data_IF_272321017133
#
_entry.id   IF_272321017133
#
_cell.length_a   1.000
_cell.length_b   1.000
_cell.length_c   1.000
_cell.angle_alpha   90.00
_cell.angle_beta   90.00
_cell.angle_gamma   90.00
#
_symmetry.space_group_name_H-M   'P 1'
#
loop_
_entity.id
_entity.type
_entity.pdbx_description
1 polymer ?
#
# COMPACT_ATOMS: atom_id res chain seq x y z
N UNK A 1 -6.35 2.73 -18.20
CA UNK A 1 -5.04 3.47 -18.05
C UNK A 1 -3.79 3.28 -19.61
N UNK A 2 -4.32 2.58 -20.83
CA UNK A 2 -3.63 2.07 -21.84
C UNK A 2 -1.91 1.00 -21.40
N UNK A 3 -2.11 0.31 -20.70
CA UNK A 3 -1.25 -0.45 -19.87
C UNK A 3 -1.41 -1.77 -20.25
N UNK A 4 -0.81 -2.58 -20.29
CA UNK A 4 -0.98 -4.25 -20.47
C UNK A 4 -0.36 -4.59 -19.05
N UNK A 5 -1.80 -5.31 -18.97
CA UNK A 5 -1.72 -6.11 -17.08
C UNK A 5 -1.27 -7.66 -17.36
N UNK A 6 -0.13 -8.21 -16.91
CA UNK A 6 0.15 -9.59 -16.59
C UNK A 6 -0.65 -9.73 -15.20
N UNK A 7 -1.70 -10.65 -15.87
CA UNK A 7 -1.90 -11.05 -14.30
C UNK A 7 -1.20 -13.06 -14.21
N UNK A 8 -1.03 -13.10 -13.27
CA UNK A 8 -0.30 -14.38 -12.73
C UNK A 8 -1.09 -15.03 -11.88
N UNK A 9 -1.09 -15.94 -11.68
CA UNK A 9 -1.96 -17.45 -11.15
C UNK A 9 -0.91 -18.39 -10.72
N UNK A 10 -0.48 -17.92 -9.59
CA UNK A 10 1.16 -19.09 -8.68
C UNK A 10 1.22 -17.89 -7.83
N UNK A 11 1.85 -19.31 -7.24
CA UNK A 11 2.72 -19.21 -6.05
C UNK A 11 3.93 -18.23 -6.03
N UNK A 12 4.30 -17.18 -4.92
CA UNK A 12 5.48 -16.38 -5.14
C UNK A 12 7.13 -17.61 -4.69
N UNK A 13 6.62 -19.01 -4.38
CA UNK A 13 7.49 -20.11 -4.17
C UNK A 13 6.96 -21.50 -4.52
N UNK A 14 7.61 -22.29 -4.87
CA UNK A 14 7.53 -23.56 -5.02
C UNK A 14 6.35 -23.80 -6.81
N UNK A 15 6.20 -22.82 -7.28
CA UNK A 15 5.65 -23.26 -9.09
C UNK A 15 6.84 -22.40 -9.72
N UNK A 16 7.49 -23.19 -10.38
CA UNK A 16 8.32 -24.62 -9.62
C UNK A 16 9.27 -24.14 -8.33
N UNK A 17 9.64 -22.54 -8.51
CA UNK A 17 10.53 -21.97 -7.43
C UNK A 17 10.59 -20.49 -6.76
N UNK A 18 11.50 -20.36 -6.27
CA UNK A 18 11.71 -18.58 -6.25
C UNK A 18 11.53 -17.87 -6.98
N UNK A 19 12.25 -18.08 -8.24
CA UNK A 19 12.66 -17.24 -9.50
C UNK A 19 11.39 -17.33 -10.10
N UNK A 20 9.85 -17.46 -9.98
CA UNK A 20 9.13 -17.54 -10.97
C UNK A 20 8.54 -16.09 -10.67
N UNK A 21 8.54 -14.98 -10.46
CA UNK A 21 8.13 -13.25 -10.53
C UNK A 21 9.48 -13.34 -11.24
N UNK A 22 10.59 -13.36 -11.02
CA UNK A 22 11.79 -12.82 -11.76
C UNK A 22 11.69 -13.71 -13.00
N UNK A 23 11.11 -14.62 -13.16
CA UNK A 23 10.89 -14.92 -14.90
C UNK A 23 10.03 -14.84 -15.38
N UNK A 24 8.59 -14.04 -14.63
CA UNK A 24 7.31 -13.48 -15.50
C UNK A 24 7.94 -12.33 -16.09
N UNK A 25 8.33 -11.66 -14.90
CA UNK A 25 9.01 -10.55 -15.36
C UNK A 25 9.78 -10.03 -16.19
N UNK A 26 10.84 -11.14 -16.62
CA UNK A 26 11.69 -11.23 -17.47
C UNK A 26 11.12 -11.25 -18.87
N UNK A 27 10.26 -12.01 -19.12
CA UNK A 27 9.69 -12.75 -20.17
C UNK A 27 8.29 -11.47 -20.84
N UNK A 28 8.00 -10.76 -19.96
CA UNK A 28 6.80 -9.84 -20.16
C UNK A 28 7.35 -8.53 -20.40
N UNK A 29 8.69 -8.24 -20.13
CA UNK A 29 8.94 -7.09 -19.65
C UNK A 29 8.17 -6.23 -18.82
N UNK A 30 7.89 -6.81 -17.53
CA UNK A 30 7.05 -5.98 -16.80
C UNK A 30 7.46 -4.92 -16.11
N UNK A 31 7.24 -4.36 -16.16
CA UNK A 31 7.92 -2.62 -15.48
C UNK A 31 7.60 -2.25 -14.19
N UNK A 32 6.34 -2.57 -13.53
CA UNK A 32 6.19 -2.54 -12.21
C UNK A 32 5.59 -3.82 -11.40
N UNK A 33 5.86 -4.46 -10.35
CA UNK A 33 5.31 -5.57 -10.10
C UNK A 33 4.56 -4.68 -8.75
N UNK A 34 3.10 -5.13 -8.46
CA UNK A 34 2.48 -5.49 -7.20
C UNK A 34 2.08 -6.57 -6.74
N UNK A 35 2.41 -6.75 -5.54
CA UNK A 35 2.38 -7.91 -4.48
C UNK A 35 1.98 -7.81 -3.25
N UNK A 36 2.13 -8.81 -2.26
CA UNK A 36 2.16 -8.62 -1.01
C UNK A 36 3.46 -8.70 -0.23
N UNK A 37 3.63 -8.14 0.65
CA UNK A 37 4.58 -7.90 1.43
C UNK A 37 5.04 -9.60 1.93
N UNK A 38 4.41 -10.27 2.45
CA UNK A 38 4.07 -11.92 2.31
C UNK A 38 5.04 -12.31 1.19
N UNK A 39 4.81 -12.32 -0.18
CA UNK A 39 5.34 -12.61 -1.15
C UNK A 39 6.52 -12.80 -0.68
N UNK A 40 7.12 -11.24 -0.69
CA UNK A 40 8.13 -11.14 -1.07
C UNK A 40 9.27 -11.54 0.15
N UNK A 41 8.90 -11.66 1.33
CA UNK A 41 9.23 -12.38 2.18
C UNK A 41 9.35 -13.84 2.17
N UNK A 42 8.77 -14.50 2.07
CA UNK A 42 8.52 -16.11 1.23
C UNK A 42 9.64 -16.19 0.30
N UNK A 43 9.74 -15.12 -0.63
CA UNK A 43 11.14 -15.12 -1.91
C UNK A 43 12.63 -15.12 -0.88
N UNK A 44 12.64 -14.26 -0.51
CA UNK A 44 13.80 -13.39 0.75
C UNK A 44 14.22 -14.62 1.35
N UNK A 45 13.10 -15.81 2.00
CA UNK A 45 13.44 -16.87 2.47
C UNK A 45 13.88 -17.76 1.76
N UNK A 46 13.18 -18.51 0.79
CA UNK A 46 13.82 -19.43 0.40
C UNK A 46 15.23 -19.09 -0.53
N UNK A 47 15.59 -17.65 -0.75
CA UNK A 47 16.38 -17.37 -1.86
C UNK A 47 17.02 -16.04 -1.50
N UNK A 48 17.37 -15.72 0.39
CA UNK A 48 18.27 -14.59 0.73
C UNK A 48 19.22 -14.15 -0.23
N UNK A 49 20.11 -14.60 -1.02
CA UNK A 49 20.92 -14.35 -1.83
C UNK A 49 20.96 -13.75 -2.93
N UNK A 50 19.34 -14.16 -3.35
CA UNK A 50 18.82 -13.40 -5.03
C UNK A 50 19.63 -14.17 -5.54
N UNK A 51 19.74 -15.54 -6.31
CA UNK A 51 20.61 -16.26 -6.99
C UNK A 51 19.60 -17.03 -7.81
N UNK A 52 17.81 -16.39 -8.16
CA UNK A 52 17.16 -16.91 -8.82
C UNK A 52 17.13 -15.19 -9.39
N UNK A 53 17.38 -14.38 -8.78
CA UNK A 53 16.98 -12.92 -8.99
C UNK A 53 17.64 -12.96 -10.10
N UNK A 54 19.12 -12.92 -10.25
CA UNK A 54 20.58 -13.44 -10.69
C UNK A 54 20.31 -13.40 -12.65
N UNK A 55 19.22 -14.52 -12.33
CA UNK A 55 19.53 -15.44 -13.46
C UNK A 55 17.98 -15.05 -14.94
N UNK A 56 17.80 -13.94 -14.45
CA UNK A 56 16.74 -12.85 -15.25
C UNK A 56 17.21 -11.75 -15.63
N UNK A 57 16.93 -11.66 -17.29
CA UNK A 57 17.10 -10.07 -17.70
C UNK A 57 16.01 -9.34 -16.73
N UNK A 58 16.34 -8.45 -15.96
CA UNK A 58 15.30 -7.63 -15.41
C UNK A 58 15.36 -6.20 -15.44
N UNK A 59 16.40 -5.82 -16.53
CA UNK A 59 16.64 -4.11 -17.01
C UNK A 59 15.21 -3.57 -17.39
N UNK A 60 14.33 -4.04 -17.56
CA UNK A 60 12.81 -3.52 -17.78
C UNK A 60 12.00 -3.22 -16.50
N UNK A 61 12.81 -4.34 -15.44
CA UNK A 61 12.07 -3.74 -14.39
C UNK A 61 12.46 -2.42 -13.47
N UNK A 62 11.08 -1.99 -13.36
CA UNK A 62 11.87 0.00 -12.68
C UNK A 62 11.24 -0.25 -11.29
N UNK A 63 9.92 -1.04 -10.77
CA UNK A 63 9.54 -0.68 -9.15
C UNK A 63 8.35 -2.07 -8.82
N UNK A 64 8.74 -2.08 -7.65
CA UNK A 64 7.66 -2.88 -6.47
C UNK A 64 7.12 -1.86 -5.89
N UNK A 65 5.25 -2.01 -6.21
CA UNK A 65 4.61 -2.00 -4.93
C UNK A 65 3.90 -3.26 -4.03
N UNK A 66 4.06 -2.40 -2.79
CA UNK A 66 3.53 -3.29 -1.81
C UNK A 66 2.46 -3.05 -1.17
N UNK A 67 1.03 -3.43 -0.78
CA UNK A 67 -0.23 -3.29 -0.37
C UNK A 67 -0.82 -4.66 0.52
N UNK A 68 -1.65 -4.78 1.53
CA UNK A 68 -1.94 -5.61 2.04
C UNK A 68 -1.93 -5.41 3.33
N UNK A 69 -0.26 -5.32 3.86
CA UNK A 69 -0.25 -5.54 5.35
C UNK A 69 1.25 -4.67 5.57
N UNK A 70 1.78 -4.18 6.37
CA UNK A 70 2.81 -3.29 7.23
C UNK A 70 3.91 -3.85 6.57
N UNK A 71 4.69 -3.12 5.20
CA UNK A 71 5.79 -3.78 4.87
C UNK A 71 6.95 -3.47 5.94
N UNK A 72 7.83 -5.21 6.14
CA UNK A 72 8.95 -4.71 7.19
C UNK A 72 9.81 -4.22 6.68
N UNK A 73 10.85 -3.24 7.32
CA UNK A 73 11.62 -2.82 6.67
C UNK A 73 13.25 -3.50 6.04
N UNK A 74 13.09 -4.50 6.70
CA UNK A 74 14.26 -5.65 6.11
C UNK A 74 14.18 -6.74 4.83
N UNK A 75 12.66 -6.69 4.83
CA UNK A 75 11.90 -6.92 3.39
C UNK A 75 12.53 -5.76 2.57
N UNK A 76 11.98 -4.58 2.45
CA UNK A 76 12.15 -3.86 1.70
C UNK A 76 13.78 -3.36 1.49
N UNK A 77 14.26 -3.31 2.42
CA UNK A 77 16.26 -3.53 1.92
C UNK A 77 16.51 -4.00 1.55
N UNK A 78 16.40 -5.22 1.88
CA UNK A 78 16.62 -6.69 0.92
C UNK A 78 16.55 -6.54 -0.48
N UNK A 79 15.40 -6.10 -0.72
CA UNK A 79 14.89 -6.11 -1.97
C UNK A 79 15.58 -5.22 -3.09
N UNK A 80 15.34 -4.08 -2.60
CA UNK A 80 16.07 -2.39 -2.95
C UNK A 80 17.28 -2.85 -2.75
N UNK A 81 17.93 -3.19 -2.59
CA UNK A 81 20.03 -3.64 -2.46
C UNK A 81 20.15 -5.04 -3.54
N UNK A 82 19.01 -5.96 -3.72
CA UNK A 82 19.27 -6.80 -4.58
C UNK A 82 18.53 -6.50 -6.32
N UNK A 83 17.51 -5.39 -6.20
CA UNK A 83 17.04 -5.27 -7.56
C UNK A 83 17.74 -3.52 -7.85
N UNK A 84 17.74 -3.14 -7.13
CA UNK A 84 18.13 -1.35 -7.01
C UNK A 84 17.28 -0.94 -7.76
N UNK A 85 16.01 -1.50 -7.31
CA UNK A 85 14.47 -0.38 -7.50
C UNK A 85 14.04 -0.20 -6.45
N UNK A 86 13.25 1.00 -6.63
CA UNK A 86 12.75 1.69 -5.49
C UNK A 86 11.33 0.31 -5.15
N UNK A 87 11.15 0.32 -3.58
CA UNK A 87 9.92 -0.54 -3.40
C UNK A 87 8.93 0.77 -2.59
N UNK A 88 7.89 0.87 -3.12
CA UNK A 88 6.44 2.06 -2.67
C UNK A 88 5.38 0.70 -1.68
N UNK A 89 6.18 1.29 -0.04
CA UNK A 89 4.88 0.80 0.17
C UNK A 89 3.76 1.51 0.13
N UNK A 90 2.64 1.19 -0.45
CA UNK A 90 0.95 2.46 0.15
C UNK A 90 0.05 1.33 0.78
N UNK A 91 -0.74 2.27 0.74
CA UNK A 91 -1.74 1.83 1.46
C UNK A 91 -3.47 2.49 0.55
N UNK A 92 -4.17 1.22 0.79
CA UNK A 92 -5.58 1.82 -0.04
C UNK A 92 -6.69 0.50 0.77
N UNK A 93 -7.43 0.56 0.17
CA UNK A 93 -8.93 -0.31 0.91
C UNK A 93 -9.75 -0.80 0.16
N UNK A 94 -10.12 -1.67 -0.42
CA UNK A 94 -11.04 -2.35 -0.70
C UNK A 94 -12.29 -1.08 -1.86
N UNK A 95 -12.98 -0.20 -0.51
CA UNK A 95 -13.62 0.99 -0.67
C UNK A 95 -13.24 1.74 -1.36
N UNK A 96 -11.86 2.09 -1.21
CA UNK A 96 -11.11 3.40 -2.04
C UNK A 96 -10.80 2.55 -3.66
N UNK A 97 -10.67 1.33 -3.78
CA UNK A 97 -10.46 0.80 -4.98
C UNK A 97 -8.67 1.42 -5.96
N UNK A 98 -8.25 2.06 -5.06
CA UNK A 98 -6.87 3.17 -5.31
C UNK A 98 -6.99 3.28 -4.07
N UNK A 99 -4.82 3.35 -4.48
CA UNK A 99 -4.18 4.07 -3.32
C UNK A 99 -4.92 5.28 -2.64
N UNK A 100 -4.72 5.38 -1.05
CA UNK A 100 -5.02 6.89 -0.68
C UNK A 100 -3.73 7.07 0.14
N UNK A 101 -2.56 6.45 0.28
CA UNK A 101 -0.87 7.33 0.41
C UNK A 101 -0.57 6.52 -0.24
N UNK A 102 0.86 6.77 -1.13
CA UNK A 102 1.61 6.15 -1.98
C UNK A 102 3.03 7.11 -2.10
N UNK A 103 3.79 6.69 -2.43
CA UNK A 103 5.07 7.60 -3.02
C UNK A 103 4.46 8.04 -4.66
N UNK A 104 4.64 9.37 -4.98
CA UNK A 104 3.84 9.36 -6.64
C UNK A 104 5.40 9.30 -7.36
N UNK A 105 5.78 8.74 -7.47
CA UNK A 105 7.23 9.07 -8.02
C UNK A 105 7.00 9.44 -9.91
N UNK A 106 5.81 9.57 -10.03
CA UNK A 106 5.51 10.17 -11.61
C UNK A 106 5.05 11.86 -11.26
N UNK A 107 5.01 12.23 -10.09
CA UNK A 107 4.82 13.46 -9.56
C UNK A 107 5.88 14.51 -9.03
N UNK A 108 6.16 13.75 -7.91
CA UNK A 108 7.19 13.72 -7.13
C UNK A 108 7.51 12.62 -6.24
N UNK A 109 9.18 11.97 -6.10
CA UNK A 109 9.31 11.21 -4.87
C UNK A 109 9.92 11.38 -3.29
N UNK A 110 9.59 10.84 -3.08
CA UNK A 110 9.96 11.56 -1.28
C UNK A 110 11.09 10.29 -1.07
N UNK A 111 11.46 11.08 0.31
CA UNK A 111 12.31 10.03 1.00
C UNK A 111 11.81 8.92 1.61
N UNK A 112 12.28 7.79 1.39
CA UNK A 112 11.65 6.47 1.90
C UNK A 112 12.31 6.58 3.24
N UNK A 113 10.74 6.72 4.30
CA UNK A 113 10.95 6.13 5.58
C UNK A 113 9.83 4.78 5.61
N UNK A 114 10.88 3.95 6.11
CA UNK A 114 10.95 2.62 5.98
C UNK A 114 9.65 2.25 6.90
N UNK A 115 8.65 1.33 6.96
CA UNK A 115 7.43 1.37 7.32
C UNK A 115 6.13 2.01 7.76
N UNK A 116 6.30 3.25 6.94
CA UNK A 116 5.23 4.47 6.80
C UNK A 116 4.79 3.86 5.48
N UNK A 117 3.32 4.24 4.97
CA UNK A 117 2.89 3.92 3.79
C UNK A 117 3.17 5.70 2.77
N UNK A 118 4.07 6.23 3.03
CA UNK A 118 4.12 7.42 2.29
C UNK A 118 3.32 8.47 2.50
N UNK A 119 2.75 10.07 1.86
CA UNK A 119 2.29 10.61 2.08
C UNK A 119 0.70 10.32 0.93
N UNK A 120 -0.19 11.01 1.72
CA UNK A 120 -1.61 11.38 0.61
C UNK A 120 -1.34 11.32 -0.51
N UNK A 121 -1.97 10.93 -1.86
CA UNK A 121 -2.18 11.26 -2.49
C UNK A 121 -2.83 12.34 -3.47
N UNK A 122 -2.83 12.74 -4.48
CA UNK A 122 -3.97 13.85 -4.76
C UNK A 122 -5.20 13.83 -5.09
N UNK A 123 -5.57 14.39 -4.14
CA UNK A 123 -7.28 14.50 -4.00
C UNK A 123 -7.82 13.90 -2.35
N UNK A 124 -6.84 13.13 -1.63
CA UNK A 124 -6.84 12.32 -0.12
C UNK A 124 -6.30 13.78 0.80
N UNK A 125 -7.37 14.26 1.56
CA UNK A 125 -6.75 15.07 2.82
C UNK A 125 -7.45 13.85 4.50
N UNK A 126 -6.05 13.52 4.60
CA UNK A 126 -6.29 12.61 5.68
C UNK A 126 -5.64 13.56 6.92
N UNK A 127 -6.90 13.13 8.04
CA UNK A 127 -6.84 13.52 8.85
C UNK A 127 -6.46 12.47 10.17
N UNK A 128 -6.09 12.74 11.58
CA UNK A 128 -6.36 12.09 13.00
C UNK A 128 -7.04 12.32 13.84
N UNK A 129 -7.76 11.30 13.60
CA UNK A 129 -8.66 11.53 15.23
C UNK A 129 -8.56 10.90 16.35
N UNK A 130 -9.20 11.86 17.43
CA UNK A 130 -9.21 11.09 18.62
C UNK A 130 -10.70 10.48 18.86
N UNK A 131 -11.00 9.79 20.30
CA UNK A 131 -12.16 9.41 20.68
C UNK A 131 -13.21 10.89 20.35
N UNK A 132 -12.65 11.90 20.93
CA UNK A 132 -13.96 13.34 21.05
C UNK A 132 -13.85 14.01 19.72
N UNK A 133 -13.56 13.31 18.73
CA UNK A 133 -13.76 14.05 17.06
C UNK A 133 -12.99 14.95 16.81
N UNK A 134 -11.78 15.37 17.73
CA UNK A 134 -11.09 16.14 17.53
C UNK A 134 -9.00 15.70 16.83
N UNK A 135 -8.90 16.51 15.84
CA UNK A 135 -7.89 16.47 15.49
C UNK A 135 -6.53 16.97 16.35
N UNK A 136 -5.59 15.47 16.36
CA UNK A 136 -4.37 15.08 16.94
C UNK A 136 -3.19 15.65 16.34
N UNK A 137 -2.45 16.49 17.26
CA UNK A 137 -0.82 16.69 16.33
C UNK A 137 -0.31 15.38 16.00
N UNK A 138 0.70 16.03 15.08
CA UNK A 138 2.30 14.71 14.70
C UNK A 138 2.75 14.06 15.67
N UNK A 139 2.93 12.77 15.02
CA UNK A 139 3.07 11.48 15.79
C UNK A 139 2.51 11.08 16.51
N UNK A 140 0.76 11.77 16.60
CA UNK A 140 0.21 10.95 18.14
C UNK A 140 -1.02 9.95 17.14
N UNK A 141 -1.26 8.88 18.17
CA UNK A 141 -2.27 7.97 17.25
C UNK A 141 -3.61 8.25 17.52
N UNK A 142 -4.49 7.97 16.91
CA UNK A 142 -5.91 7.87 16.45
C UNK A 142 -6.30 6.71 15.25
N UNK A 143 -8.07 7.52 15.03
CA UNK A 143 -8.02 6.64 13.63
C UNK A 143 -8.01 8.04 12.60
N UNK A 144 -7.66 7.19 11.31
CA UNK A 144 -7.33 7.67 10.16
C UNK A 144 -8.55 7.82 9.50
N UNK A 145 -8.97 8.63 9.12
CA UNK A 145 -10.26 9.45 8.87
C UNK A 145 -9.74 10.16 7.01
N UNK A 146 -10.84 10.49 6.67
CA UNK A 146 -10.82 11.20 5.28
C UNK A 146 -11.28 12.68 5.23
N UNK A 147 -10.78 13.71 5.14
CA UNK A 147 -11.59 14.54 5.45
C UNK A 147 -12.71 14.60 3.69
N UNK A 148 -14.02 14.65 4.11
CA UNK A 148 -14.84 14.80 2.55
C UNK A 148 -14.88 16.68 1.82
N UNK A 149 -15.13 16.10 0.82
CA UNK A 149 -15.53 15.25 -0.46
C UNK A 149 -14.34 14.43 -0.92
N UNK A 150 -14.92 13.06 -0.68
CA UNK A 150 -14.03 12.09 -1.69
C UNK A 150 -13.22 12.39 -2.65
N UNK A 151 -12.40 11.77 -2.96
CA UNK A 151 -12.05 11.55 -4.39
C UNK A 151 -12.86 11.65 -5.40
N UNK A 152 -13.26 11.94 -6.55
CA UNK A 152 -14.57 11.41 -7.64
C UNK A 152 -13.70 9.84 -7.97
N UNK A 153 -15.08 9.01 -7.92
CA UNK A 153 -15.04 7.45 -8.05
C UNK A 153 -15.06 7.07 -6.78
N UNK A 154 -14.19 7.72 -6.18
CA UNK A 154 -13.99 6.90 -4.50
C UNK A 154 -15.15 6.64 -3.96
N UNK A 155 -15.81 5.11 -3.69
CA UNK A 155 -16.75 4.69 -2.53
C UNK A 155 -17.78 5.84 -3.17
N UNK A 156 -18.59 5.61 -4.03
CA UNK A 156 -19.81 6.34 -4.46
C UNK A 156 -20.59 5.86 -3.45
N UNK A 157 -21.06 4.43 -2.99
CA UNK A 157 -21.91 3.65 -2.15
C UNK A 157 -21.49 2.29 -2.20
N UNK A 158 -22.69 1.34 -1.49
CA UNK A 158 -22.41 -0.01 -1.28
C UNK A 158 -23.66 0.21 -2.08
N UNK A 159 -23.39 -1.39 -2.78
CA UNK A 159 -24.54 -1.45 -4.15
C UNK A 159 -25.84 -2.19 -3.03
N UNK A 160 -27.13 -1.52 -3.21
CA UNK A 160 -28.69 -1.24 -2.78
C UNK A 160 -28.74 -1.04 -1.31
N UNK A 161 -27.64 -0.49 -0.97
CA UNK A 161 -27.13 -0.34 0.68
C UNK A 161 -26.97 1.04 1.06
N UNK A 162 -27.59 1.86 0.68
CA UNK A 162 -26.89 3.71 0.76
C UNK A 162 -26.80 3.72 2.51
N UNK A 163 -28.04 3.43 2.53
CA UNK A 163 -28.63 3.83 4.56
C UNK A 163 -27.11 2.74 5.21
N UNK A 164 -26.85 2.13 5.09
CA UNK A 164 -25.72 1.29 5.60
C UNK A 164 -24.02 1.61 5.09
N UNK A 165 -24.11 2.27 4.14
CA UNK A 165 -22.95 2.92 3.67
C UNK A 165 -22.98 4.71 4.41
N UNK A 166 -23.83 5.41 4.45
CA UNK A 166 -23.86 6.63 5.34
C UNK A 166 -23.85 6.07 6.87
N UNK A 167 -24.55 5.25 7.27
CA UNK A 167 -23.97 4.62 8.95
C UNK A 167 -22.84 4.53 8.96
N UNK A 168 -22.38 3.38 8.75
CA UNK A 168 -21.07 3.15 8.74
C UNK A 168 -19.61 3.75 8.36
N UNK A 169 -19.78 4.08 7.57
CA UNK A 169 -18.48 5.12 7.36
C UNK A 169 -18.54 6.64 7.32
N UNK A 170 -19.83 7.62 7.39
CA UNK A 170 -20.00 8.76 7.24
C UNK A 170 -20.99 9.41 8.62
N UNK A 171 -21.23 8.51 9.73
CA UNK A 171 -21.79 8.67 10.66
C UNK A 171 -20.91 8.80 11.94
N UNK A 172 -19.73 8.01 12.10
CA UNK A 172 -19.22 8.23 13.41
C UNK A 172 -18.27 9.68 13.75
N UNK A 173 -17.84 10.33 12.15
CA UNK A 173 -17.19 11.36 12.67
C UNK A 173 -17.46 12.26 11.46
N UNK A 174 -18.60 13.41 11.43
CA UNK A 174 -19.53 14.04 11.02
C UNK A 174 -18.48 14.69 10.19
N UNK A 175 -18.67 14.61 8.57
CA UNK A 175 -17.56 15.53 7.65
C UNK A 175 -16.09 14.59 6.97
N UNK A 176 -16.26 13.20 7.40
CA UNK A 176 -15.46 12.31 7.47
C UNK A 176 -15.43 11.50 7.16
N UNK A 177 -14.62 10.37 5.73
CA UNK A 177 -14.93 8.92 5.94
C UNK A 177 -14.07 8.24 6.71
N UNK A 178 -14.77 7.60 7.75
CA UNK A 178 -13.93 6.81 8.53
C UNK A 178 -13.48 5.09 7.80
N UNK A 179 -12.30 5.01 8.06
CA UNK A 179 -11.34 3.99 7.56
C UNK A 179 -11.34 3.25 7.98
N UNK A 180 -11.73 2.82 9.08
CA UNK A 180 -11.11 1.44 10.25
C UNK A 180 -9.67 1.45 10.42
N UNK A 181 -8.60 2.03 9.97
CA UNK A 181 -7.68 2.16 10.10
C UNK A 181 -7.16 3.24 11.30
N UNK A 182 -6.23 2.68 12.16
CA UNK A 182 -5.92 3.43 13.68
C UNK A 182 -4.45 4.09 13.41
N UNK A 183 -3.41 5.03 13.35
CA UNK A 183 -2.34 5.23 12.75
C UNK A 183 -1.80 6.60 13.77
N UNK A 184 -0.99 7.12 12.72
CA UNK A 184 -0.50 8.58 12.97
C UNK A 184 0.32 9.19 11.78
N UNK A 185 0.32 10.51 11.88
CA UNK A 185 1.24 11.01 10.78
C UNK A 185 1.92 11.85 11.65
N UNK A 186 3.35 11.77 11.05
CA UNK A 186 4.51 12.35 11.31
C UNK A 186 4.67 14.11 10.90
N UNK A 187 5.85 14.29 11.31
CA UNK A 187 6.11 15.59 10.95
C UNK A 187 6.00 16.26 9.87
N UNK A 188 6.52 15.41 9.13
CA UNK A 188 6.76 15.69 7.52
C UNK A 188 5.86 14.94 6.49
N UNK A 189 4.54 14.69 7.49
CA UNK A 189 3.23 14.09 6.41
C UNK A 189 3.13 12.56 6.39
N UNK A 190 4.01 11.68 6.75
CA UNK A 190 3.97 10.30 6.38
C UNK A 190 2.98 9.51 7.22
N UNK A 191 2.14 8.83 6.63
CA UNK A 191 1.38 8.03 7.25
C UNK A 191 1.67 6.75 7.96
N UNK A 192 1.52 6.73 9.08
CA UNK A 192 1.52 5.33 9.90
C UNK A 192 0.29 4.11 9.88
N UNK A 193 0.29 3.73 9.31
CA UNK A 193 -1.21 2.50 9.81
C UNK A 193 -0.49 1.22 10.37
N UNK A 194 -0.80 1.50 11.65
CA UNK A 194 -0.98 0.43 12.81
C UNK A 194 -1.60 -0.23 13.41
N UNK A 195 -3.08 -0.70 13.08
CA UNK A 195 -4.13 -1.33 13.48
C UNK A 195 -4.98 -0.85 12.78
N UNK A 196 -5.92 -2.09 12.24
CA UNK A 196 -7.56 -1.83 12.09
C UNK A 196 -8.06 -1.45 13.43
N UNK A 197 -9.26 -0.42 13.80
CA UNK A 197 -10.20 -0.55 14.89
C UNK A 197 -11.11 -1.24 15.13
N UNK A 198 -11.71 -2.18 14.02
CA UNK A 198 -12.80 -2.72 13.89
C UNK A 198 -12.42 -4.74 14.25
N UNK A 199 -11.05 -5.00 14.08
CA UNK A 199 -10.00 -6.24 14.66
C UNK A 199 -10.67 -6.33 15.95
N UNK A 200 -11.52 -7.20 16.15
CA UNK A 200 -11.76 -7.44 17.53
C UNK A 200 -11.41 -8.46 18.12
N UNK A 201 -9.99 -8.25 18.90
CA UNK A 201 -9.45 -9.41 19.44
C UNK A 201 -10.02 -10.35 20.73
#
# INVERSE_FOLDING_TARGET
YGCTTVLFEGKPVGTPDAGVFWRVISEHKVKSLFTAPTAIRAIKKEDPNGEFFKKYDLSKFDKLFLAGERADPDTIKWFEKLSNSPVIDHWWQTETSWAITSDCTGIESFPVKYGSAFKPVPGYDLKVLNSESKEVGPGKMGDIVVKLPLPPGTFPTLWGADKRYKENYMSTYPGYYLTYDAGHIDEDGYVWIMSRTDDII
#
